data_IF_018432350370
#
_entry.id   IF_018432350370
#
_cell.length_a   1.000
_cell.length_b   1.000
_cell.length_c   1.000
_cell.angle_alpha   90.00
_cell.angle_beta   90.00
_cell.angle_gamma   90.00
#
_symmetry.space_group_name_H-M   'P 1'
#
loop_
_entity.id
_entity.type
_entity.pdbx_description
1 polymer ?
#
# COMPACT_ATOMS: atom_id res chain seq x y z
N UNK A 1 -0.13 -0.67 -3.80
CA UNK A 1 -1.65 -0.93 -4.92
C UNK A 1 -2.32 0.39 -4.21
N UNK A 2 -3.40 0.77 -4.77
CA UNK A 2 -4.55 1.13 -4.41
C UNK A 2 -5.86 0.94 -4.85
N UNK A 3 -7.01 1.94 -4.67
CA UNK A 3 -8.15 1.56 -5.36
C UNK A 3 -8.52 2.36 -6.67
N UNK A 4 -7.31 2.86 -6.96
CA UNK A 4 -7.59 3.73 -8.32
C UNK A 4 -7.54 2.77 -9.10
N UNK A 5 -8.23 3.06 -10.45
CA UNK A 5 -8.62 2.28 -11.67
C UNK A 5 -6.99 1.80 -12.36
N UNK A 6 -7.00 0.99 -13.11
CA UNK A 6 -5.69 0.49 -14.18
C UNK A 6 -5.35 1.15 -14.68
N UNK A 7 -6.18 2.44 -15.44
CA UNK A 7 -5.78 3.32 -16.14
C UNK A 7 -4.65 4.32 -15.40
N UNK A 8 -5.44 4.72 -14.35
CA UNK A 8 -5.06 5.30 -13.45
C UNK A 8 -3.44 4.87 -12.86
N UNK A 9 -3.49 4.27 -12.75
CA UNK A 9 -2.24 3.37 -12.12
C UNK A 9 -0.82 3.38 -13.30
N UNK A 10 -1.50 2.61 -14.33
CA UNK A 10 -1.22 2.90 -15.29
C UNK A 10 -0.21 4.58 -15.96
N UNK A 11 -0.97 5.51 -15.84
CA UNK A 11 -0.48 7.07 -16.22
C UNK A 11 0.27 7.09 -14.96
N UNK A 12 0.22 7.09 -13.85
CA UNK A 12 1.14 7.14 -12.63
C UNK A 12 2.10 6.66 -12.67
N UNK A 13 2.29 5.06 -13.19
CA UNK A 13 3.39 4.34 -12.87
C UNK A 13 4.58 5.01 -14.42
N UNK A 14 3.90 5.16 -15.63
CA UNK A 14 4.30 5.61 -16.57
C UNK A 14 5.00 7.06 -16.43
N UNK A 15 4.02 8.34 -15.96
CA UNK A 15 4.18 9.40 -15.53
C UNK A 15 6.03 9.37 -13.82
N UNK A 16 6.03 8.62 -13.39
CA UNK A 16 6.71 8.34 -12.30
C UNK A 16 7.88 7.65 -13.26
N UNK A 17 7.84 6.54 -14.44
CA UNK A 17 9.00 5.89 -14.84
C UNK A 17 9.78 5.15 -13.40
N UNK A 18 8.16 4.82 -12.77
CA UNK A 18 8.56 3.01 -12.09
C UNK A 18 9.20 1.97 -13.15
N UNK A 19 10.14 1.05 -12.38
CA UNK A 19 10.71 -0.09 -13.01
C UNK A 19 9.83 -1.09 -12.77
N UNK A 20 8.76 -1.69 -11.89
CA UNK A 20 7.90 -2.19 -11.34
C UNK A 20 6.42 -1.71 -11.80
N UNK A 21 5.58 -2.78 -11.81
CA UNK A 21 3.92 -2.52 -12.04
C UNK A 21 3.30 -1.90 -10.61
N UNK A 22 2.64 -0.84 -11.09
CA UNK A 22 1.56 -1.06 -9.83
C UNK A 22 0.06 -1.20 -9.86
N UNK A 23 -0.32 -1.81 -8.78
CA UNK A 23 -1.53 -2.89 -8.97
C UNK A 23 -2.71 -2.19 -8.62
N UNK A 24 -3.62 -2.78 -9.40
CA UNK A 24 -4.85 -1.32 -8.80
C UNK A 24 -6.00 -2.48 -8.61
N UNK A 25 -6.68 -1.97 -7.55
CA UNK A 25 -7.61 -3.30 -6.70
C UNK A 25 -9.19 -2.05 -6.47
N UNK A 26 -9.92 -2.13 -7.34
CA UNK A 26 -11.27 -1.43 -8.18
C UNK A 26 -12.35 -1.59 -6.67
N UNK A 27 -11.97 -3.32 -6.76
CA UNK A 27 -12.85 -4.20 -5.48
C UNK A 27 -12.20 -3.54 -4.23
N UNK A 28 -11.69 -3.58 -3.77
CA UNK A 28 -10.47 -3.14 -2.54
C UNK A 28 -11.12 -4.70 -1.91
N UNK A 29 -10.86 -5.88 -2.32
CA UNK A 29 -11.01 -6.89 -1.48
C UNK A 29 -9.62 -7.30 -1.33
N UNK A 30 -8.21 -6.84 -1.80
CA UNK A 30 -6.65 -7.44 -1.26
C UNK A 30 -6.81 -6.06 -0.38
N UNK A 31 -7.09 -4.72 -0.16
CA UNK A 31 -6.79 -4.17 0.57
C UNK A 31 -7.41 -4.62 1.81
N UNK A 32 -9.10 -5.22 1.88
CA UNK A 32 -9.68 -5.68 2.71
C UNK A 32 -8.82 -6.64 3.52
N UNK A 33 -8.85 -7.88 2.88
CA UNK A 33 -7.73 -8.97 3.06
C UNK A 33 -6.57 -8.66 4.13
N UNK A 34 -5.60 -7.57 3.02
CA UNK A 34 -4.17 -7.20 4.50
C UNK A 34 -4.76 -6.10 5.09
N UNK A 35 -5.85 -5.79 5.59
CA UNK A 35 -6.44 -4.39 6.64
C UNK A 35 -6.11 -2.94 6.56
N UNK A 36 -5.88 -2.85 5.11
CA UNK A 36 -5.33 -1.69 4.68
C UNK A 36 -6.54 -0.80 3.96
N UNK A 37 -7.49 -1.14 4.69
CA UNK A 37 -8.70 -0.54 4.33
C UNK A 37 -9.77 -0.33 5.81
N UNK A 38 -10.07 0.93 5.80
CA UNK A 38 -10.91 1.25 7.00
C UNK A 38 -11.11 2.35 7.36
N UNK A 39 -11.92 2.58 8.48
CA UNK A 39 -12.64 3.99 8.75
C UNK A 39 -11.19 5.01 9.22
N UNK A 40 -11.97 6.12 8.60
CA UNK A 40 -11.00 7.37 9.00
C UNK A 40 -11.97 8.65 9.76
N UNK A 41 -11.28 9.06 10.91
CA UNK A 41 -12.15 10.01 11.71
C UNK A 41 -11.27 11.63 10.90
N UNK A 42 -11.72 12.55 9.96
CA UNK A 42 -11.23 13.84 9.80
C UNK A 42 -12.63 14.81 9.93
N UNK A 43 -12.47 15.92 10.64
CA UNK A 43 -13.21 17.11 11.43
C UNK A 43 -14.52 16.32 11.93
N UNK A 44 -14.36 15.53 12.43
CA UNK A 44 -15.70 14.92 12.90
C UNK A 44 -16.42 13.93 12.31
N UNK A 45 -16.09 13.67 10.80
CA UNK A 45 -16.64 12.57 9.69
C UNK A 45 -16.11 11.59 9.98
N UNK A 46 -17.15 10.45 9.65
CA UNK A 46 -16.33 9.23 9.20
C UNK A 46 -16.42 8.72 7.88
N UNK A 47 -15.38 8.27 7.40
CA UNK A 47 -15.05 8.13 5.87
C UNK A 47 -14.00 6.73 5.92
N UNK A 48 -14.61 5.36 4.99
CA UNK A 48 -13.35 4.50 4.67
C UNK A 48 -12.54 4.66 3.89
N UNK A 49 -11.50 4.46 3.96
CA UNK A 49 -10.12 4.53 2.86
C UNK A 49 -9.00 3.81 3.21
N UNK A 50 -8.30 4.04 2.70
CA UNK A 50 -6.78 3.38 2.46
C UNK A 50 -5.95 3.78 3.39
N UNK A 51 -5.48 2.87 4.45
CA UNK A 51 -4.61 2.75 5.54
C UNK A 51 -3.32 2.68 5.07
N UNK A 52 -2.31 3.12 5.12
CA UNK A 52 -0.67 3.04 4.75
C UNK A 52 -0.03 1.88 5.68
N UNK A 53 0.16 1.12 4.59
CA UNK A 53 0.86 0.16 5.04
C UNK A 53 1.93 -0.48 4.19
N UNK A 54 2.72 -1.56 4.77
CA UNK A 54 3.61 -2.11 3.81
C UNK A 54 3.67 -3.47 4.49
N UNK A 55 3.97 -4.77 3.84
CA UNK A 55 4.44 -5.77 3.89
C UNK A 55 5.75 -6.37 3.44
N UNK A 56 6.44 -7.07 4.31
CA UNK A 56 7.62 -7.74 3.84
C UNK A 56 6.85 -9.41 3.76
N UNK A 57 6.77 -10.23 2.69
CA UNK A 57 6.51 -11.70 2.27
C UNK A 57 7.35 -12.49 1.51
N UNK A 58 7.65 -13.52 2.44
CA UNK A 58 9.15 -14.52 1.92
C UNK A 58 8.46 -15.15 1.06
N UNK A 59 9.17 -15.77 0.19
CA UNK A 59 8.95 -16.41 -0.60
C UNK A 59 7.64 -17.48 -0.80
N UNK A 60 8.16 -18.63 0.98
CA UNK A 60 7.10 -18.97 0.61
C UNK A 60 5.41 -18.70 0.94
N UNK A 61 5.59 -17.26 0.26
CA UNK A 61 4.15 -16.50 1.09
C UNK A 61 3.89 -16.03 2.58
N UNK A 62 4.35 -16.14 3.18
CA UNK A 62 4.68 -16.10 4.58
C UNK A 62 4.87 -14.15 4.83
N UNK A 63 3.71 -13.57 5.51
CA UNK A 63 4.12 -12.41 6.00
C UNK A 63 4.94 -12.12 7.26
N UNK A 64 5.96 -11.82 7.20
CA UNK A 64 7.16 -12.17 8.28
C UNK A 64 7.16 -10.79 9.00
N UNK A 65 6.97 -9.44 7.85
CA UNK A 65 6.82 -7.86 8.72
C UNK A 65 5.96 -7.30 8.40
N UNK A 66 5.16 -6.50 9.17
CA UNK A 66 3.78 -6.00 8.70
C UNK A 66 4.64 -4.25 9.37
N UNK A 67 3.77 -3.34 8.43
CA UNK A 67 5.01 -2.42 8.92
C UNK A 67 3.54 -0.69 8.47
N UNK A 68 3.31 -0.58 9.61
CA UNK A 68 1.83 0.42 10.29
C UNK A 68 2.44 1.43 10.44
N UNK A 69 1.68 2.72 10.17
CA UNK A 69 1.85 4.21 10.20
C UNK A 69 2.89 4.94 9.86
N UNK A 70 3.81 4.27 8.96
CA UNK A 70 5.19 4.88 8.54
C UNK A 70 5.20 6.32 7.96
N UNK A 71 6.14 6.58 8.41
CA UNK A 71 6.84 7.64 8.61
C UNK A 71 7.70 8.16 6.63
N UNK A 72 6.85 8.39 5.58
CA UNK A 72 6.76 8.27 4.08
C UNK A 72 8.39 8.59 3.70
N UNK A 73 8.89 9.91 4.54
CA UNK A 73 10.55 9.97 4.06
C UNK A 73 11.70 9.13 4.70
N UNK A 74 11.59 7.88 5.47
CA UNK A 74 12.07 7.27 6.18
C UNK A 74 11.39 6.07 5.14
N UNK A 75 10.78 5.43 4.88
CA UNK A 75 10.04 4.57 5.33
C UNK A 75 10.73 3.26 3.85
N UNK A 76 11.80 3.95 3.20
CA UNK A 76 12.03 2.95 1.98
C UNK A 76 13.19 2.46 2.61
N UNK A 77 13.86 3.28 3.19
CA UNK A 77 15.27 3.18 4.30
C UNK A 77 15.37 1.88 5.02
N UNK A 78 14.11 2.12 5.76
CA UNK A 78 13.57 1.08 6.92
C UNK A 78 13.36 -0.41 6.33
N UNK A 79 12.66 -0.21 5.60
CA UNK A 79 12.30 -2.06 4.45
C UNK A 79 13.72 -2.33 4.09
N UNK A 80 14.65 -1.28 3.24
CA UNK A 80 15.63 -2.22 3.28
C UNK A 80 16.98 -2.44 4.47
N UNK A 81 16.52 -2.09 5.15
CA UNK A 81 17.61 -2.34 6.55
C UNK A 81 16.80 -3.57 6.71
N UNK A 82 15.68 -4.11 6.63
CA UNK A 82 14.92 -4.89 7.17
C UNK A 82 15.17 -5.88 5.99
N UNK A 83 15.33 -6.15 4.98
CA UNK A 83 15.62 -6.66 3.90
C UNK A 83 17.23 -7.37 3.69
N UNK A 84 17.90 -8.42 4.28
CA UNK A 84 19.20 -8.40 3.91
C UNK A 84 19.40 -9.69 3.80
#
# INVERSE_FOLDING_TARGET
MSADSVQKQKNFCDKQNFSYPILADETKETLKAYGAWGVKKMYGREYEGIIRCSFLISEEGIVEKVYDKVKTKSHAKDILSDIG
#
